data_IF_561802788395
#
_entry.id   IF_561802788395
#
_cell.length_a   1.000
_cell.length_b   1.000
_cell.length_c   1.000
_cell.angle_alpha   90.00
_cell.angle_beta   90.00
_cell.angle_gamma   90.00
#
_symmetry.space_group_name_H-M   'P 1'
#
loop_
_entity.id
_entity.type
_entity.pdbx_description
1 polymer ?
#
# COMPACT_ATOMS: atom_id res chain seq x y z
N UNK A 1 28.27 -4.49 6.44
CA UNK A 1 27.94 -4.17 4.93
C UNK A 1 27.84 -3.41 5.16
N UNK A 2 28.45 -1.72 4.05
CA UNK A 2 27.84 -0.83 4.08
C UNK A 2 26.75 -0.42 2.98
N UNK A 3 26.03 0.43 2.92
CA UNK A 3 24.45 0.77 2.13
C UNK A 3 23.29 0.83 2.11
N UNK A 4 22.48 0.82 1.46
CA UNK A 4 21.09 0.78 1.46
C UNK A 4 20.47 -0.56 0.54
N UNK A 5 19.84 -1.52 1.08
CA UNK A 5 19.58 -2.47 0.36
C UNK A 5 17.67 -3.05 0.47
N UNK A 6 17.07 -3.05 -0.53
CA UNK A 6 15.80 -3.63 -0.32
C UNK A 6 15.49 -5.45 -0.39
N UNK A 7 15.45 -5.82 0.51
CA UNK A 7 14.91 -7.34 0.05
C UNK A 7 14.03 -7.29 0.02
N UNK A 8 13.26 -8.25 -1.33
CA UNK A 8 11.67 -8.38 -1.70
C UNK A 8 11.79 -10.01 -1.35
N UNK A 9 10.71 -10.86 -0.77
CA UNK A 9 10.34 -11.92 -0.45
C UNK A 9 8.72 -12.15 -0.14
N UNK A 10 8.21 -13.16 -0.05
CA UNK A 10 7.01 -13.60 0.76
C UNK A 10 7.45 -14.41 1.83
N UNK A 11 6.15 -13.55 2.70
CA UNK A 11 6.04 -14.28 4.09
C UNK A 11 4.59 -14.99 4.19
N UNK A 12 4.20 -15.83 4.93
CA UNK A 12 2.89 -16.72 4.78
C UNK A 12 2.16 -16.51 3.71
N UNK A 13 2.50 -16.72 2.55
CA UNK A 13 1.71 -16.08 1.05
C UNK A 13 1.42 -14.45 1.03
N UNK A 14 2.07 -13.71 1.60
CA UNK A 14 2.22 -12.05 1.37
C UNK A 14 3.20 -11.42 0.82
N UNK A 15 3.67 -10.71 0.00
CA UNK A 15 5.17 -10.13 -0.63
C UNK A 15 5.26 -8.99 0.46
N UNK A 16 6.50 -9.02 0.90
CA UNK A 16 7.31 -8.24 1.53
C UNK A 16 8.69 -7.76 1.47
N UNK A 17 8.89 -5.98 1.84
CA UNK A 17 9.91 -5.61 1.42
C UNK A 17 10.24 -5.49 2.59
N UNK A 18 11.99 -5.88 2.95
CA UNK A 18 12.75 -5.44 4.07
C UNK A 18 13.79 -4.26 3.72
N UNK A 19 13.90 -3.02 4.11
CA UNK A 19 14.58 -2.18 4.31
C UNK A 19 15.99 -2.58 5.37
N UNK A 20 17.27 -2.57 4.62
CA UNK A 20 18.76 -3.15 5.34
C UNK A 20 19.33 -1.63 5.02
N UNK A 21 19.89 -1.29 6.10
CA UNK A 21 20.99 -0.19 6.37
C UNK A 21 22.13 -0.41 7.11
N UNK A 22 22.84 -1.06 6.63
CA UNK A 22 24.68 -1.41 6.72
C UNK A 22 24.65 -2.72 7.53
N UNK A 23 23.77 -3.57 6.79
CA UNK A 23 23.06 -4.99 7.49
C UNK A 23 22.44 -4.59 8.71
N UNK A 24 21.63 -4.17 9.21
CA UNK A 24 20.41 -4.17 10.05
C UNK A 24 19.32 -3.62 9.30
N UNK A 25 18.09 -4.47 10.02
CA UNK A 25 16.91 -4.30 9.58
C UNK A 25 16.40 -3.05 10.01
N UNK A 26 16.37 -2.01 8.92
CA UNK A 26 16.09 -1.34 9.85
C UNK A 26 14.24 -0.82 9.39
N UNK A 27 13.56 -1.21 8.17
CA UNK A 27 12.07 -0.75 8.21
C UNK A 27 11.53 -2.47 7.49
N UNK A 28 10.40 -2.85 7.50
CA UNK A 28 9.78 -3.44 6.48
C UNK A 28 8.17 -3.52 6.25
N UNK A 29 8.18 -3.46 5.00
CA UNK A 29 6.73 -3.48 4.29
C UNK A 29 6.19 -4.58 4.45
N UNK A 30 4.82 -5.23 4.65
CA UNK A 30 4.21 -6.21 4.44
C UNK A 30 3.21 -5.99 3.19
N UNK A 31 2.88 -6.24 2.43
CA UNK A 31 1.83 -6.03 1.27
C UNK A 31 0.31 -5.99 2.21
N UNK A 32 -0.39 -5.29 2.33
CA UNK A 32 -2.04 -5.09 2.58
C UNK A 32 -2.60 -5.49 1.84
N UNK A 33 -3.96 -6.43 1.77
CA UNK A 33 -5.10 -6.62 1.14
C UNK A 33 -5.91 -5.25 1.29
N UNK A 34 -6.63 -5.38 -0.37
CA UNK A 34 -7.88 -3.86 -0.40
C UNK A 34 -6.67 -3.43 -0.72
N UNK A 35 -7.72 -1.79 -0.87
CA UNK A 35 -7.45 -0.54 -0.95
C UNK A 35 -6.43 0.28 -0.68
N UNK A 36 -5.61 0.92 -0.62
CA UNK A 36 -4.35 1.23 -0.30
C UNK A 36 -4.78 3.15 -0.38
N UNK A 37 -4.21 4.05 0.57
CA UNK A 37 -4.02 5.47 0.80
C UNK A 37 -2.85 5.70 -0.76
N UNK A 38 -3.36 6.33 -1.59
CA UNK A 38 -2.89 6.54 -2.97
C UNK A 38 -3.32 5.57 -3.94
N UNK A 39 -3.73 4.50 -3.80
CA UNK A 39 -3.94 3.33 -5.16
C UNK A 39 -5.38 4.24 -5.78
N UNK A 40 -5.17 4.31 -7.09
CA UNK A 40 -5.68 5.08 -8.06
C UNK A 40 -6.84 4.02 -8.55
N UNK A 41 -7.90 4.20 -8.56
CA UNK A 41 -8.69 3.47 -9.38
C UNK A 41 -9.79 4.11 -10.47
N UNK A 42 -10.35 3.03 -11.28
CA UNK A 42 -11.34 3.29 -12.07
C UNK A 42 -12.74 2.89 -11.39
N UNK A 43 -13.70 4.46 -11.37
CA UNK A 43 -14.76 4.00 -10.69
C UNK A 43 -15.93 4.63 -11.58
N UNK A 44 -17.09 4.01 -11.41
CA UNK A 44 -18.07 4.76 -11.46
C UNK A 44 -19.06 5.29 -10.56
N UNK A 45 -19.49 6.81 -10.98
CA UNK A 45 -20.01 7.67 -9.88
C UNK A 45 -21.41 7.23 -10.08
N UNK A 46 -22.11 7.05 -8.36
CA UNK A 46 -23.21 6.80 -8.00
C UNK A 46 -23.96 7.86 -7.45
N UNK A 47 -24.25 7.75 -6.18
CA UNK A 47 -25.18 9.36 -5.66
C UNK A 47 -24.56 9.81 -4.94
N UNK A 48 -25.20 11.42 -5.25
CA UNK A 48 -24.49 12.30 -4.89
C UNK A 48 -24.86 12.98 -3.19
N UNK A 49 -24.11 13.15 -2.35
CA UNK A 49 -24.35 13.10 -0.76
C UNK A 49 -24.39 14.76 -0.89
N UNK A 50 -25.59 15.04 -0.87
CA UNK A 50 -25.78 16.60 -0.69
C UNK A 50 -25.58 17.22 1.14
N UNK A 51 -25.38 17.84 1.24
CA UNK A 51 -24.91 18.62 2.57
C UNK A 51 -23.45 17.77 2.78
N UNK A 52 -23.08 16.86 2.21
CA UNK A 52 -21.38 16.42 2.81
C UNK A 52 -20.59 17.14 1.69
N UNK A 53 -20.91 17.37 0.32
CA UNK A 53 -20.27 17.96 -0.59
C UNK A 53 -19.48 16.94 -1.49
N UNK A 54 -20.30 15.48 -1.46
CA UNK A 54 -19.02 14.18 -1.74
C UNK A 54 -20.19 13.61 -2.94
N UNK A 55 -19.94 12.25 -3.07
CA UNK A 55 -20.37 11.49 -4.07
C UNK A 55 -19.86 9.99 -3.64
N UNK A 56 -21.06 9.08 -4.06
CA UNK A 56 -20.61 7.85 -3.74
C UNK A 56 -19.85 6.73 -4.69
N UNK A 57 -19.09 6.30 -5.19
CA UNK A 57 -18.33 5.56 -6.07
C UNK A 57 -18.61 4.03 -6.11
N UNK A 58 -18.54 3.33 -7.64
CA UNK A 58 -18.58 2.12 -7.11
C UNK A 58 -17.23 1.30 -8.16
N UNK A 59 -16.29 0.76 -7.92
CA UNK A 59 -15.08 0.42 -8.44
C UNK A 59 -15.18 -1.33 -8.57
#
# INVERSE_FOLDING_TARGET
MKGRQIILDTVEGREVAALMVDGRLHDIFVDAEGARVGAIYRAKADKPQKGQGGIFVTT
#
